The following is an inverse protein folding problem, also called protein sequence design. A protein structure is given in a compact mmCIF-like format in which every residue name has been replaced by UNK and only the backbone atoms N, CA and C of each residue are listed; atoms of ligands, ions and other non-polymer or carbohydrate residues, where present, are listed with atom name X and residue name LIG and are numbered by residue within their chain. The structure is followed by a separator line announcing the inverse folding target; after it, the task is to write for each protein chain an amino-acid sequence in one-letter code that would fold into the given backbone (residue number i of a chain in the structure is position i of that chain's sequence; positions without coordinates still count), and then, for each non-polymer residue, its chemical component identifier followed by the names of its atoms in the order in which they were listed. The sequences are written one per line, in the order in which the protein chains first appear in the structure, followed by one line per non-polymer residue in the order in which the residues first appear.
data_IF_660193172681
#
_entry.id   IF_660193172681
#
_cell.length_a   1.000
_cell.length_b   1.000
_cell.length_c   1.000
_cell.angle_alpha   90.00
_cell.angle_beta   90.00
_cell.angle_gamma   90.00
#
_symmetry.space_group_name_H-M   'P 1'
#
loop_
_entity.id
_entity.type
_entity.pdbx_description
1 polymer ?
#
# COMPACT_ATOMS: atom_id res chain seq x y z
N UNK A 1 3.71 1.90 -14.05
CA UNK A 1 2.35 1.04 -13.79
C UNK A 1 2.84 -0.34 -14.27
N UNK A 2 3.95 -0.74 -14.28
CA UNK A 2 4.42 -2.58 -13.96
C UNK A 2 4.74 -3.13 -12.89
N UNK A 3 5.14 -2.19 -12.10
CA UNK A 3 5.94 -2.97 -10.93
C UNK A 3 5.29 -4.11 -10.01
N UNK A 4 3.92 -3.62 -9.61
CA UNK A 4 2.78 -4.30 -9.20
C UNK A 4 2.30 -5.34 -9.65
N UNK A 5 2.09 -5.18 -10.88
CA UNK A 5 1.28 -6.13 -11.61
C UNK A 5 2.75 -7.74 -11.59
N UNK A 6 3.44 -6.89 -12.32
CA UNK A 6 4.66 -8.20 -12.32
C UNK A 6 5.03 -8.95 -10.46
N UNK A 7 5.06 -8.01 -9.89
CA UNK A 7 5.25 -8.70 -8.57
C UNK A 7 4.36 -9.44 -8.17
N UNK A 8 2.99 -9.32 -8.30
CA UNK A 8 1.78 -9.64 -8.01
C UNK A 8 1.93 -11.33 -8.44
N UNK A 9 2.10 -11.54 -9.90
CA UNK A 9 2.52 -13.10 -10.17
C UNK A 9 3.52 -14.00 -9.91
N UNK A 10 4.51 -13.06 -8.97
CA UNK A 10 5.14 -13.64 -8.15
C UNK A 10 5.03 -14.72 -7.02
N UNK A 11 4.14 -14.27 -6.96
CA UNK A 11 3.75 -14.75 -5.50
C UNK A 11 2.90 -15.90 -5.39
N UNK A 12 3.24 -17.07 -4.52
CA UNK A 12 2.68 -18.56 -4.31
C UNK A 12 1.41 -18.23 -3.43
N UNK A 13 0.53 -18.48 -4.18
CA UNK A 13 -0.71 -18.68 -2.88
C UNK A 13 -1.45 -20.24 -1.97
N UNK A 14 -2.48 -19.32 -0.85
CA UNK A 14 -2.36 -18.11 -0.80
C UNK A 14 -1.55 -17.28 0.04
N UNK A 15 -1.88 -15.95 -0.17
CA UNK A 15 -0.68 -14.96 0.26
C UNK A 15 -1.57 -13.71 1.14
N UNK A 16 -0.46 -13.13 1.79
CA UNK A 16 -0.83 -11.48 2.17
C UNK A 16 0.20 -10.67 1.51
N UNK A 17 -0.51 -9.85 1.36
CA UNK A 17 0.99 -8.48 0.62
C UNK A 17 0.21 -7.46 0.97
N UNK A 18 0.96 -6.47 1.84
CA UNK A 18 1.30 -5.53 2.51
C UNK A 18 2.04 -4.16 1.84
N UNK A 19 1.41 -2.79 1.73
CA UNK A 19 2.32 -2.58 1.38
C UNK A 19 2.56 -0.63 1.99
N UNK A 20 3.08 -0.45 3.02
CA UNK A 20 3.23 0.86 3.96
C UNK A 20 3.84 2.18 2.56
N UNK A 21 2.32 2.98 2.53
CA UNK A 21 2.98 4.40 1.89
C UNK A 21 2.31 5.86 2.38
N UNK A 22 2.41 6.69 2.14
CA UNK A 22 2.60 8.31 2.92
C UNK A 22 0.53 8.12 3.18
N UNK A 23 0.57 8.82 4.31
CA UNK A 23 -1.18 8.29 4.67
C UNK A 23 -1.52 10.24 4.30
N UNK A 24 -2.95 10.49 4.76
CA UNK A 24 -4.17 11.15 4.20
C UNK A 24 -3.65 12.53 4.05
N UNK A 25 -2.43 13.05 5.09
CA UNK A 25 -1.88 14.57 5.39
C UNK A 25 -0.92 14.63 4.57
N UNK A 26 -0.37 13.73 3.35
CA UNK A 26 0.71 14.19 2.23
C UNK A 26 0.05 13.56 1.17
N UNK A 27 -0.45 15.06 -0.03
CA UNK A 27 -1.22 15.11 -0.93
C UNK A 27 -0.86 14.33 -2.08
N UNK A 28 0.17 13.79 -1.99
CA UNK A 28 1.25 13.56 -3.17
C UNK A 28 1.51 11.51 -2.98
N UNK A 29 0.89 11.66 -1.76
CA UNK A 29 0.95 10.06 -1.69
C UNK A 29 -0.83 9.39 -1.83
N UNK A 30 -1.53 10.55 -2.79
CA UNK A 30 -2.75 10.11 -3.38
C UNK A 30 -2.83 9.46 -4.63
N UNK A 31 -1.96 9.51 -5.29
CA UNK A 31 -1.65 9.08 -6.93
C UNK A 31 -1.42 7.70 -6.15
N UNK A 32 -0.71 6.80 -5.40
CA UNK A 32 0.07 5.59 -5.07
C UNK A 32 -1.31 5.07 -3.93
N UNK A 33 -1.85 5.72 -3.10
CA UNK A 33 -2.92 5.31 -2.67
C UNK A 33 -4.09 4.71 -4.18
N UNK A 34 -4.26 5.85 -4.80
CA UNK A 34 -5.76 5.23 -5.70
C UNK A 34 -4.60 3.76 -6.47
N UNK A 35 -3.72 4.24 -6.75
CA UNK A 35 -2.96 2.88 -7.43
C UNK A 35 -3.33 1.63 -6.80
N UNK A 36 -3.20 1.30 -5.35
CA UNK A 36 -3.25 0.15 -4.58
C UNK A 36 -4.80 -0.45 -4.55
N UNK A 37 -5.76 0.85 -4.55
CA UNK A 37 -7.15 0.59 -4.46
C UNK A 37 -7.51 0.11 -5.48
N UNK A 38 -6.58 0.14 -6.75
CA UNK A 38 -7.16 -0.37 -8.48
C UNK A 38 -6.77 -1.32 -8.57
N UNK A 39 -5.97 -2.38 -7.73
CA UNK A 39 -5.32 -3.46 -8.05
C UNK A 39 -6.07 -3.95 -6.76
N UNK A 40 -6.89 -3.35 -5.83
CA UNK A 40 -8.21 -4.62 -4.82
C UNK A 40 -7.42 -4.75 -3.85
N UNK A 41 -6.14 -3.75 -3.23
CA UNK A 41 -5.75 -3.41 -2.07
C UNK A 41 -6.68 -2.61 -1.12
N UNK A 42 -7.09 -3.02 0.38
CA UNK A 42 -7.72 -2.34 1.18
C UNK A 42 -6.61 -1.80 2.01
N UNK A 43 -7.01 -0.31 2.33
CA UNK A 43 -6.75 0.46 3.07
C UNK A 43 -6.62 -0.46 5.01
N UNK A 44 -5.68 -0.36 5.83
CA UNK A 44 -5.90 -0.91 6.89
C UNK A 44 -5.61 0.35 8.22
N UNK A 45 -6.59 0.21 8.57
CA UNK A 45 -6.56 1.53 10.44
C UNK A 45 -5.08 1.20 11.06
N UNK A 46 -4.28 0.61 10.37
CA UNK A 46 -3.29 0.33 11.89
C UNK A 46 -2.33 2.11 12.03
N UNK A 47 -2.03 1.64 13.18
CA UNK A 47 -1.17 3.11 13.37
C UNK A 47 0.24 2.76 13.41
N UNK A 48 0.93 3.52 12.21
CA UNK A 48 2.42 2.73 11.56
C UNK A 48 2.95 4.29 12.04
N UNK A 49 4.13 4.06 12.52
CA UNK A 49 4.91 5.21 13.06
C UNK A 49 5.45 5.87 11.76
N UNK A 50 5.47 7.30 12.05
CA UNK A 50 5.46 8.10 11.23
C UNK A 50 6.79 7.93 10.45
N UNK A 51 7.01 8.38 8.92
CA UNK A 51 8.27 8.36 7.86
C UNK A 51 9.49 8.97 9.23
N UNK A 52 10.87 8.86 9.22
CA UNK A 52 12.05 9.56 9.46
C UNK A 52 11.70 11.19 9.03
N UNK A 53 11.75 11.39 7.67
CA UNK A 53 12.55 12.57 7.26
C UNK A 53 11.12 13.78 7.39
N UNK A 54 10.29 13.64 7.39
CA UNK A 54 8.74 14.32 7.07
C UNK A 54 8.13 14.62 8.21
N UNK A 55 7.79 13.67 8.74
CA UNK A 55 7.00 13.57 10.11
C UNK A 55 5.30 13.31 9.14
N UNK A 56 5.63 12.86 8.40
CA UNK A 56 3.76 12.71 7.38
C UNK A 56 3.47 10.92 8.19
N UNK A 57 2.16 11.21 8.07
CA UNK A 57 1.60 9.90 8.69
C UNK A 57 1.95 8.85 7.79
N UNK A 58 1.38 7.64 7.69
CA UNK A 58 1.71 6.24 6.67
C UNK A 58 0.21 5.52 7.19
N UNK A 59 0.30 4.84 6.03
CA UNK A 59 -1.02 4.33 5.58
C UNK A 59 -0.76 3.14 5.00
N UNK A 60 -1.30 1.69 5.84
CA UNK A 60 -1.26 0.19 5.24
C UNK A 60 -2.02 0.14 4.60
N UNK A 61 -1.84 -0.45 3.37
CA UNK A 61 -2.80 -1.24 2.10
C UNK A 61 -2.39 -2.91 1.86
N UNK A 62 -3.57 -3.42 2.75
CA UNK A 62 -3.36 -4.83 2.16
C UNK A 62 -4.08 -5.60 1.05
N UNK A 63 -3.48 -7.02 0.07
CA UNK A 63 -4.49 -7.83 -0.48
C UNK A 63 -4.30 -9.21 -0.21
N UNK A 64 -5.23 -9.70 0.14
CA UNK A 64 -5.38 -11.37 -0.10
C UNK A 64 -5.43 -11.48 -1.44
N UNK A 65 -4.75 -12.72 -1.41
CA UNK A 65 -4.05 -13.40 -3.13
C UNK A 65 -4.70 -14.82 -2.68
N UNK A 66 -5.96 -15.88 -2.90
CA UNK A 66 -6.57 -17.10 -2.77
C UNK A 66 -6.21 -17.94 -3.75
#
# INVERSE_FOLDING_TARGET
MIVVNATLTLVEVPAEVSVVTFGDDIPDGRPARRLYQKFGFLPLEELIPNGPEEGGSRQKFMLMIT
#
